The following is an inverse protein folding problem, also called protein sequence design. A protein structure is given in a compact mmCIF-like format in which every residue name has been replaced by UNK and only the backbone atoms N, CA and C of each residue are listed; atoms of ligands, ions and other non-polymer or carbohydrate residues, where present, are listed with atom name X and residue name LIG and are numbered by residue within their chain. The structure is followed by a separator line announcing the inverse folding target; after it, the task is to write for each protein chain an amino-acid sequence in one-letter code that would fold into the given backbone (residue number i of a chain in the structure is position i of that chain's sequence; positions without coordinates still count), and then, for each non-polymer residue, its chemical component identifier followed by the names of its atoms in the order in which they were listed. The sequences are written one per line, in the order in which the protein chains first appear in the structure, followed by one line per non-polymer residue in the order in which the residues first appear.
data_IF_996001423648
#
_entry.id   IF_996001423648
#
_cell.length_a   1.000
_cell.length_b   1.000
_cell.length_c   1.000
_cell.angle_alpha   90.00
_cell.angle_beta   90.00
_cell.angle_gamma   90.00
#
_symmetry.space_group_name_H-M   'P 1'
#
loop_
_entity.id
_entity.type
_entity.pdbx_description
1 polymer ?
#
# COMPACT_ATOMS: atom_id res chain seq x y z
N UNK A 1 8.01 13.79 -0.70
CA UNK A 1 9.07 15.39 -0.75
C UNK A 1 10.08 14.20 0.00
N UNK A 2 11.42 14.26 -0.64
CA UNK A 2 13.02 13.97 0.17
C UNK A 2 12.82 14.68 1.35
N UNK A 3 13.45 14.27 2.28
CA UNK A 3 13.61 14.71 3.45
C UNK A 3 15.48 15.62 3.46
N UNK A 4 15.83 16.69 3.85
CA UNK A 4 16.66 17.14 3.44
C UNK A 4 18.21 16.75 4.63
N UNK A 5 17.38 16.43 5.83
CA UNK A 5 18.79 15.55 6.32
C UNK A 5 18.81 14.03 6.58
N UNK A 6 18.21 13.55 6.14
CA UNK A 6 18.50 12.11 5.83
C UNK A 6 18.20 11.39 4.22
N UNK A 7 19.14 11.06 4.32
CA UNK A 7 20.12 10.57 2.72
C UNK A 7 18.61 9.42 2.08
N UNK A 8 18.09 9.65 1.27
CA UNK A 8 17.29 9.05 0.39
C UNK A 8 15.78 8.74 1.22
N UNK A 9 15.33 9.43 2.61
CA UNK A 9 13.99 9.15 3.13
C UNK A 9 12.81 10.31 2.31
N UNK A 10 11.93 9.18 1.70
CA UNK A 10 10.66 9.95 1.24
C UNK A 10 9.46 9.90 1.86
N UNK A 11 9.32 11.13 2.56
CA UNK A 11 7.47 10.88 2.59
C UNK A 11 6.44 11.39 1.71
N UNK A 12 5.62 10.15 1.70
CA UNK A 12 4.69 10.74 0.54
C UNK A 12 3.42 10.78 1.13
N UNK A 13 2.82 11.76 0.81
CA UNK A 13 1.07 11.53 1.30
C UNK A 13 0.13 12.24 0.46
N UNK A 14 -0.89 11.35 -0.16
CA UNK A 14 -1.59 10.96 -0.47
C UNK A 14 -3.40 11.18 -0.06
N UNK A 15 -3.72 12.15 -0.83
CA UNK A 15 -4.90 12.28 -0.21
C UNK A 15 -6.65 12.41 -1.51
N UNK A 16 -7.12 11.40 -1.47
CA UNK A 16 -8.21 10.83 -2.13
C UNK A 16 -9.73 10.97 -1.66
N UNK A 17 -10.60 12.00 -2.51
CA UNK A 17 -11.95 11.64 -1.76
C UNK A 17 -12.99 11.99 -2.54
N UNK A 18 -13.92 11.19 -2.64
CA UNK A 18 -15.38 11.77 -3.58
C UNK A 18 -16.47 11.36 -3.44
N UNK A 19 -17.86 12.51 -3.47
CA UNK A 19 -19.36 12.50 -3.26
C UNK A 19 -19.99 12.12 -3.87
N UNK A 20 -21.08 11.84 -4.22
CA UNK A 20 -21.97 11.17 -5.08
C UNK A 20 -22.96 12.02 -4.24
N UNK A 21 -24.35 12.97 -4.87
CA UNK A 21 -25.32 13.04 -4.31
C UNK A 21 -26.60 12.36 -5.51
N UNK A 22 -27.39 11.51 -5.18
CA UNK A 22 -28.30 10.92 -6.04
C UNK A 22 -28.95 10.28 -5.64
N UNK A 23 -30.60 10.40 -5.84
CA UNK A 23 -32.08 9.90 -4.61
C UNK A 23 -32.16 8.31 -5.48
N UNK A 24 -31.60 7.62 -4.88
CA UNK A 24 -31.94 5.98 -5.28
C UNK A 24 -31.43 5.07 -3.85
N UNK A 25 -32.35 4.98 -3.26
CA UNK A 25 -32.27 3.19 -2.58
C UNK A 25 -30.72 2.79 -2.23
N UNK A 26 -30.19 3.50 -1.37
CA UNK A 26 -29.12 2.98 -0.28
C UNK A 26 -28.71 1.02 -0.91
N UNK A 27 -27.45 2.01 -2.17
CA UNK A 27 -26.66 1.17 -2.39
C UNK A 27 -25.15 1.84 -2.41
N UNK A 28 -24.09 1.74 -1.31
CA UNK A 28 -23.11 2.87 -1.28
C UNK A 28 -22.34 2.46 -3.04
N UNK A 29 -22.00 3.73 -3.26
CA UNK A 29 -21.53 4.14 -4.67
C UNK A 29 -19.57 4.28 -4.29
N UNK A 30 -19.37 3.94 -3.22
CA UNK A 30 -18.00 3.92 -3.27
C UNK A 30 -17.25 2.83 -1.92
N UNK A 31 -16.51 2.04 -2.46
CA UNK A 31 -16.15 0.83 -1.23
C UNK A 31 -14.73 1.27 -1.07
N UNK A 32 -14.78 1.14 0.50
CA UNK A 32 -13.34 1.53 0.94
C UNK A 32 -13.09 0.65 1.86
N UNK A 33 -11.48 -0.27 1.61
CA UNK A 33 -11.37 -1.48 1.89
C UNK A 33 -9.98 -1.75 1.87
N UNK A 34 -9.16 -2.78 2.36
CA UNK A 34 -7.77 -3.32 2.25
C UNK A 34 -7.51 -4.07 0.98
N UNK A 35 -6.35 -4.40 0.40
CA UNK A 35 -6.18 -5.32 -0.71
C UNK A 35 -7.32 -6.19 -1.28
N UNK A 36 -7.62 -6.46 -2.06
CA UNK A 36 -8.31 -7.86 -2.87
C UNK A 36 -7.13 -9.15 -2.73
N UNK A 37 -7.53 -10.17 -1.77
CA UNK A 37 -6.37 -11.16 -2.02
C UNK A 37 -5.78 -11.01 -3.36
N UNK A 38 -4.84 -10.89 -3.54
CA UNK A 38 -3.74 -10.81 -4.95
C UNK A 38 -3.03 -12.70 -4.61
N UNK A 39 -3.59 -12.86 -5.66
CA UNK A 39 -2.93 -14.40 -6.05
C UNK A 39 -1.79 -14.29 -6.87
N UNK A 40 -0.53 -14.62 -5.92
CA UNK A 40 0.65 -14.06 -5.88
C UNK A 40 1.40 -14.96 -7.24
N UNK A 41 1.01 -15.92 -7.59
CA UNK A 41 1.76 -16.62 -8.98
C UNK A 41 1.22 -15.84 -9.98
N UNK A 42 0.13 -15.49 -10.01
CA UNK A 42 -0.96 -14.72 -11.12
C UNK A 42 -0.05 -13.30 -11.25
N UNK A 43 0.27 -12.55 -9.90
CA UNK A 43 0.64 -11.47 -9.66
C UNK A 43 2.46 -11.22 -10.51
N UNK A 44 2.71 -12.97 -10.32
CA UNK A 44 4.08 -12.57 -11.22
C UNK A 44 4.16 -12.83 -12.78
N UNK A 45 3.36 -13.35 -13.36
CA UNK A 45 3.04 -13.70 -14.55
C UNK A 45 2.45 -12.79 -15.28
N UNK A 46 1.65 -11.97 -14.45
CA UNK A 46 0.56 -10.68 -14.99
C UNK A 46 1.33 -9.29 -14.72
N UNK A 47 2.55 -9.15 -14.39
CA UNK A 47 3.64 -7.84 -13.99
C UNK A 47 2.62 -7.06 -13.59
N UNK A 48 1.25 -7.39 -12.53
CA UNK A 48 0.80 -6.22 -11.93
C UNK A 48 1.41 -4.93 -10.97
N UNK A 49 1.17 -3.65 -11.21
CA UNK A 49 1.87 -2.59 -10.69
C UNK A 49 1.36 -2.95 -8.82
N UNK A 50 2.27 -2.87 -8.26
CA UNK A 50 2.37 -2.38 -6.82
C UNK A 50 2.27 -1.30 -6.38
N UNK A 51 0.94 -0.90 -6.73
CA UNK A 51 0.40 0.52 -6.05
C UNK A 51 -1.30 0.44 -6.37
N UNK A 52 -1.89 1.32 -5.43
CA UNK A 52 -2.90 1.67 -5.08
C UNK A 52 -3.45 2.84 -3.63
N UNK A 53 -4.47 3.50 -3.95
CA UNK A 53 -4.99 4.15 -2.45
C UNK A 53 -5.76 2.40 -2.01
N UNK A 54 -5.53 2.18 -0.66
CA UNK A 54 -6.20 1.61 -0.41
C UNK A 54 -6.33 1.60 1.27
N UNK A 55 -7.22 1.27 2.03
CA UNK A 55 -7.19 1.20 3.30
C UNK A 55 -6.77 0.25 4.22
N UNK A 56 -5.63 -0.05 4.38
CA UNK A 56 -4.72 -1.21 4.72
C UNK A 56 -5.00 -1.79 5.64
N UNK A 57 -5.14 -3.00 6.52
CA UNK A 57 -5.27 -3.57 7.47
C UNK A 57 -7.00 -3.47 8.03
N UNK A 58 -8.11 -3.15 6.84
CA UNK A 58 -9.09 -3.86 6.65
C UNK A 58 -9.62 -4.49 5.39
N UNK A 59 -10.35 -5.52 5.51
CA UNK A 59 -11.21 -6.11 4.48
C UNK A 59 -11.43 -5.49 3.47
N UNK A 60 -11.55 -6.23 2.16
CA UNK A 60 -12.07 -5.33 0.84
C UNK A 60 -13.75 -5.12 1.20
N UNK A 61 -13.88 -3.68 0.67
CA UNK A 61 -15.27 -3.03 1.15
C UNK A 61 -15.50 -3.43 2.39
N UNK A 62 -14.75 -3.47 3.45
CA UNK A 62 -14.97 -3.32 4.56
C UNK A 62 -16.24 -1.81 5.17
N UNK A 63 -15.86 -0.55 4.21
CA UNK A 63 -17.08 0.48 4.60
C UNK A 63 -17.29 1.16 3.06
N UNK A 64 -18.72 1.53 3.32
CA UNK A 64 -19.51 1.83 2.10
C UNK A 64 -20.06 3.50 2.02
N UNK A 65 -20.31 4.09 1.40
CA UNK A 65 -20.82 5.51 1.67
C UNK A 65 -20.93 6.09 0.42
N UNK A 66 -21.91 6.96 0.88
CA UNK A 66 -22.25 8.22 -0.31
C UNK A 66 -21.18 8.85 -0.88
N UNK A 67 -19.89 8.94 0.05
CA UNK A 67 -18.84 9.81 -0.37
C UNK A 67 -17.53 8.77 0.43
N UNK A 68 -16.28 8.98 0.14
CA UNK A 68 -15.32 8.42 0.78
C UNK A 68 -14.06 9.55 1.15
N UNK A 69 -13.75 9.97 2.04
CA UNK A 69 -12.14 10.47 2.49
C UNK A 69 -10.82 9.50 2.66
N UNK A 70 -10.05 9.59 2.43
CA UNK A 70 -8.39 8.44 2.33
C UNK A 70 -7.61 9.65 2.43
N UNK A 71 -6.75 9.27 3.41
CA UNK A 71 -5.53 10.25 3.61
C UNK A 71 -4.34 9.05 3.68
N UNK A 72 -3.78 8.72 2.88
CA UNK A 72 -2.49 7.81 3.31
C UNK A 72 -1.19 8.54 3.44
N UNK A 73 -0.09 8.26 4.08
CA UNK A 73 0.53 9.18 5.07
C UNK A 73 2.10 7.48 4.64
N UNK A 74 3.04 7.66 3.89
CA UNK A 74 3.73 6.58 3.55
C UNK A 74 5.40 7.34 3.92
N UNK A 75 6.11 6.46 4.95
CA UNK A 75 7.40 6.79 4.95
C UNK A 75 8.28 6.11 4.54
N UNK A 76 9.45 6.72 3.66
CA UNK A 76 10.03 5.11 3.07
C UNK A 76 11.27 5.61 3.49
N UNK A 77 12.10 4.43 4.07
CA UNK A 77 13.29 4.53 4.62
C UNK A 77 14.44 3.65 3.63
N UNK A 78 15.54 4.39 2.85
CA UNK A 78 16.53 3.35 2.23
C UNK A 78 17.15 2.66 3.14
N UNK A 79 16.93 0.97 3.28
CA UNK A 79 17.80 0.54 4.01
C UNK A 79 19.11 0.42 3.52
N UNK A 80 18.95 -0.58 2.08
CA UNK A 80 20.18 -1.01 1.86
C UNK A 80 19.99 -0.43 0.41
N UNK A 81 20.76 0.47 -0.89
CA UNK A 81 21.44 0.35 -1.79
C UNK A 81 22.49 -0.08 -2.32
N UNK A 82 22.66 -1.52 -2.68
CA UNK A 82 23.74 -2.23 -3.01
C UNK A 82 23.98 -1.55 -4.84
N UNK A 83 24.87 -0.52 -5.18
CA UNK A 83 24.78 0.18 -6.15
C UNK A 83 25.63 -0.80 -6.91
N UNK A 84 26.50 -1.68 -6.58
CA UNK A 84 27.66 -2.72 -7.16
C UNK A 84 27.33 -4.14 -6.33
N UNK A 85 26.85 -4.84 -7.80
CA UNK A 85 26.95 -6.27 -7.26
C UNK A 85 28.16 -6.87 -6.91
N UNK A 86 28.03 -7.56 -5.56
CA UNK A 86 29.13 -8.28 -4.71
C UNK A 86 30.17 -8.71 -5.46
N UNK A 87 29.84 -9.49 -5.85
CA UNK A 87 30.83 -10.53 -7.38
C UNK A 87 29.63 -10.85 -8.55
N UNK A 88 30.23 -11.66 -9.35
CA UNK A 88 29.62 -12.19 -10.32
C UNK A 88 29.04 -12.72 -10.27
N UNK A 89 28.25 -12.60 -9.13
CA UNK A 89 27.59 -13.92 -9.22
C UNK A 89 25.84 -13.75 -9.81
N UNK A 90 25.38 -15.02 -10.16
CA UNK A 90 23.65 -14.72 -11.26
C UNK A 90 22.82 -14.02 -10.21
N UNK A 91 22.62 -14.25 -9.13
CA UNK A 91 21.53 -13.04 -8.42
C UNK A 91 21.98 -12.51 -7.25
N UNK A 92 21.51 -11.43 -7.08
CA UNK A 92 22.17 -10.49 -6.11
C UNK A 92 20.62 -9.80 -6.00
N UNK A 93 20.65 -8.71 -4.23
CA UNK A 93 20.05 -7.94 -3.98
C UNK A 93 20.39 -6.63 -4.42
N UNK A 94 19.30 -5.75 -5.15
CA UNK A 94 19.92 -4.49 -5.73
C UNK A 94 19.75 -3.37 -4.67
N UNK A 95 18.15 -3.45 -3.78
CA UNK A 95 17.84 -2.41 -3.07
C UNK A 95 16.63 -3.20 -1.84
N UNK A 96 16.83 -2.83 -0.70
CA UNK A 96 15.80 -2.85 -0.02
C UNK A 96 15.41 -1.65 0.56
N UNK A 97 14.04 -1.20 0.57
CA UNK A 97 13.88 -0.29 1.21
C UNK A 97 12.25 -0.79 2.77
N UNK A 98 12.74 0.04 3.13
CA UNK A 98 11.22 -0.53 4.23
C UNK A 98 10.32 0.87 4.50
N UNK A 99 8.77 0.84 3.89
CA UNK A 99 8.15 1.91 4.51
C UNK A 99 7.15 1.75 5.41
N UNK A 100 7.11 3.03 6.05
CA UNK A 100 6.16 2.69 7.01
C UNK A 100 4.96 3.40 6.26
N UNK A 101 3.88 2.74 6.97
CA UNK A 101 2.35 3.76 6.03
C UNK A 101 1.76 3.62 7.56
N UNK A 102 0.72 4.99 7.29
CA UNK A 102 -0.21 5.55 8.22
C UNK A 102 -1.64 5.81 7.23
N UNK A 103 -2.74 4.63 7.27
CA UNK A 103 -3.68 5.04 6.08
C UNK A 103 -4.97 5.28 7.06
N UNK A 104 -5.75 6.73 6.42
CA UNK A 104 -6.79 6.93 7.62
C UNK A 104 -7.83 6.90 6.33
N UNK A 105 -8.76 6.31 6.71
CA UNK A 105 -10.07 7.12 5.68
C UNK A 105 -11.41 6.54 6.54
N UNK A 106 -12.80 6.67 5.71
CA UNK A 106 -14.23 6.49 6.44
C UNK A 106 -14.88 6.74 5.17
N UNK A 107 -16.04 5.97 4.84
CA UNK A 107 -17.11 5.89 3.33
C UNK A 107 -18.10 5.77 4.31
N UNK A 108 -19.04 7.04 3.88
CA UNK A 108 -20.20 7.52 4.97
C UNK A 108 -21.01 8.19 4.55
N UNK A 109 -22.11 8.42 4.95
CA UNK A 109 -23.61 8.83 4.50
C UNK A 109 -23.66 10.00 5.55
N UNK A 110 -23.62 11.21 4.31
CA UNK A 110 -24.01 12.71 4.84
C UNK A 110 -22.36 13.39 5.40
N UNK A 111 -23.01 13.77 6.46
CA UNK A 111 -21.70 14.59 7.54
C UNK A 111 -20.71 13.64 7.61
N UNK A 112 -19.26 14.44 7.21
CA UNK A 112 -17.91 13.63 8.31
C UNK A 112 -17.78 14.01 9.87
N UNK A 113 -17.49 12.94 9.72
CA UNK A 113 -17.71 12.61 11.76
C UNK A 113 -16.78 12.04 11.68
N UNK A 114 -15.81 13.00 13.10
CA UNK A 114 -14.28 12.41 13.12
C UNK A 114 -14.27 11.00 13.73
N UNK A 115 -15.08 10.84 14.51
CA UNK A 115 -15.44 9.76 15.59
C UNK A 115 -15.39 8.20 14.77
N UNK A 116 -15.62 8.33 13.64
CA UNK A 116 -16.06 6.88 12.54
C UNK A 116 -14.76 7.02 11.60
N UNK A 117 -13.54 7.87 11.67
CA UNK A 117 -12.52 7.67 10.84
C UNK A 117 -11.57 6.64 11.27
N UNK A 118 -11.35 5.61 10.42
CA UNK A 118 -10.74 4.09 10.07
C UNK A 118 -9.66 4.65 10.41
N UNK A 119 -8.55 3.92 11.19
CA UNK A 119 -7.07 4.11 11.27
C UNK A 119 -6.58 2.93 10.94
N UNK A 120 -5.41 2.35 10.06
CA UNK A 120 -4.91 1.58 9.82
C UNK A 120 -3.24 1.60 9.29
N UNK A 121 -2.74 1.52 9.78
CA UNK A 121 -0.79 1.38 10.32
C UNK A 121 0.09 -0.16 9.90
N UNK A 122 0.85 0.39 9.66
CA UNK A 122 1.90 -0.77 9.03
C UNK A 122 2.97 -0.51 8.54
N UNK A 123 3.82 -1.75 7.89
CA UNK A 123 4.82 -1.55 7.37
C UNK A 123 5.39 -2.97 5.84
N UNK A 124 6.13 -2.48 4.97
CA UNK A 124 6.30 -2.68 3.90
C UNK A 124 7.71 -3.05 3.62
N UNK A 125 8.39 -4.26 3.78
CA UNK A 125 9.69 -4.23 3.10
C UNK A 125 9.34 -4.58 1.71
N UNK A 126 10.34 -3.82 0.76
CA UNK A 126 10.20 -4.10 -0.75
C UNK A 126 12.10 -4.24 -1.01
N UNK A 127 11.68 -5.14 -1.62
CA UNK A 127 13.47 -5.76 -2.50
C UNK A 127 13.44 -6.08 -3.82
N UNK A 128 14.25 -5.98 -4.39
CA UNK A 128 14.58 -5.92 -5.34
C UNK A 128 15.80 -6.95 -5.39
N UNK A 129 15.74 -7.97 -6.18
CA UNK A 129 16.63 -9.36 -6.85
C UNK A 129 16.81 -9.12 -8.21
N UNK A 130 18.00 -8.98 -9.21
CA UNK A 130 18.78 -9.68 -10.00
C UNK A 130 18.81 -11.16 -10.30
N UNK A 131 18.19 -11.56 -11.29
CA UNK A 131 18.61 -13.13 -11.73
C UNK A 131 18.93 -13.13 -13.23
N UNK A 132 20.68 -13.46 -13.11
CA UNK A 132 20.65 -13.76 -14.71
C UNK A 132 21.22 -12.88 -15.34
N UNK A 133 20.82 -11.34 -14.28
CA UNK A 133 21.32 -10.13 -15.04
C UNK A 133 20.36 -9.42 -16.33
N UNK A 134 19.07 -10.33 -16.49
CA UNK A 134 18.34 -9.98 -17.22
C UNK A 134 17.03 -9.50 -16.45
N UNK A 135 17.02 -10.41 -15.40
CA UNK A 135 15.36 -10.91 -15.23
C UNK A 135 15.08 -9.80 -13.44
N UNK A 136 14.49 -9.30 -13.34
CA UNK A 136 14.64 -7.86 -12.05
C UNK A 136 13.47 -9.10 -11.10
N UNK A 137 13.32 -9.44 -10.10
CA UNK A 137 12.08 -9.89 -9.29
C UNK A 137 11.79 -8.40 -8.13
N UNK A 138 11.00 -7.97 -8.00
CA UNK A 138 10.50 -7.22 -7.41
C UNK A 138 9.71 -7.87 -5.88
N UNK A 139 10.01 -7.91 -4.66
CA UNK A 139 9.49 -8.71 -3.76
C UNK A 139 8.88 -7.77 -2.92
N UNK A 140 7.58 -7.46 -2.52
CA UNK A 140 6.92 -6.23 -1.54
C UNK A 140 6.17 -7.54 -0.10
N UNK A 141 6.79 -7.05 0.75
CA UNK A 141 5.94 -7.80 2.42
C UNK A 141 6.06 -6.76 3.09
N UNK A 142 4.31 -6.81 3.34
CA UNK A 142 3.99 -6.05 3.86
C UNK A 142 3.03 -6.82 5.26
N UNK A 143 2.77 -5.93 6.21
CA UNK A 143 2.24 -6.23 7.29
C UNK A 143 1.17 -4.85 7.61
N UNK A 144 -0.27 -5.23 8.12
CA UNK A 144 -0.79 -3.90 7.89
C UNK A 144 -1.62 -4.41 9.44
N UNK A 145 -2.28 -3.32 10.24
CA UNK A 145 -3.13 -3.63 10.97
C UNK A 145 -3.86 -2.64 11.33
N UNK A 146 -5.33 -2.97 11.21
CA UNK A 146 -6.68 -2.21 11.60
C UNK A 146 -6.27 -1.67 12.91
N UNK A 147 -6.57 -0.46 13.22
CA UNK A 147 -6.38 -0.04 14.80
C UNK A 147 -7.78 0.10 15.57
N UNK A 148 -9.18 -0.09 14.02
CA UNK A 148 -10.46 -0.04 14.65
C UNK A 148 -11.18 -1.06 14.32
N UNK A 149 -12.49 -1.67 14.87
CA UNK A 149 -13.03 -2.44 14.49
C UNK A 149 -13.84 -2.06 13.19
N UNK A 150 -14.19 -2.73 12.01
CA UNK A 150 -13.84 -4.43 11.72
C UNK A 150 -12.43 -4.65 11.63
N UNK A 151 -11.33 -3.26 11.87
CA UNK A 151 -9.71 -3.59 11.09
C UNK A 151 -9.09 -5.00 12.33
N UNK A 152 -7.97 -5.20 11.31
CA UNK A 152 -7.72 -6.77 11.85
C UNK A 152 -6.12 -6.60 11.58
N UNK A 153 -4.89 -7.47 12.29
CA UNK A 153 -3.98 -8.05 11.62
C UNK A 153 -3.48 -8.30 10.57
N UNK A 154 -3.20 -7.89 9.39
CA UNK A 154 -3.39 -8.85 8.00
C UNK A 154 -1.79 -8.71 7.13
N UNK A 155 -1.23 -9.53 7.07
CA UNK A 155 0.07 -9.82 6.30
C UNK A 155 -0.54 -10.46 5.03
N UNK A 156 0.32 -9.25 3.70
CA UNK A 156 0.28 -9.46 2.58
C UNK A 156 1.63 -9.72 1.99
N UNK A 157 1.54 -10.26 0.80
CA UNK A 157 2.94 -10.61 0.21
C UNK A 157 2.69 -9.72 -1.23
N UNK A 158 3.46 -9.48 -2.22
CA UNK A 158 3.28 -9.22 -3.52
C UNK A 158 4.28 -9.25 -3.86
N UNK A 159 4.38 -9.81 -4.71
CA UNK A 159 5.74 -10.31 -6.11
C UNK A 159 5.28 -9.22 -7.54
N UNK A 160 6.26 -8.49 -8.12
CA UNK A 160 5.65 -8.28 -9.21
C UNK A 160 7.82 -7.77 -9.87
N UNK A 161 7.19 -7.36 -10.80
CA UNK A 161 8.59 -6.99 -11.97
C UNK A 161 8.23 -5.95 -11.93
N UNK A 162 9.53 -4.85 -11.85
CA UNK A 162 10.13 -3.24 -12.07
C UNK A 162 10.47 -2.95 -13.80
N UNK A 163 9.49 -3.48 -14.71
CA UNK A 163 9.56 -3.22 -15.97
C UNK A 163 8.90 -1.81 -16.81
#
# INVERSE_FOLDING_TARGET
MPLPWLDGHVLALRYGGGAARGDFRRRGYFFLGGFPGQDLVRAVIELQPLGGAYLRGYDPGALFGDQYHLLNVEYRLPLLSFEHGLSTLPVYLNFAHLTFFGDLGDALFGALAWDRLKVGVGAEVLTEWVVGYVFSLTLRLGYARGLMEPGGDRFFVLVGNRY
#
